data_IF_297528225109
#
_entry.id   IF_297528225109
#
_cell.length_a   1.000
_cell.length_b   1.000
_cell.length_c   1.000
_cell.angle_alpha   90.00
_cell.angle_beta   90.00
_cell.angle_gamma   90.00
#
_symmetry.space_group_name_H-M   'P 1'
#
loop_
_entity.id
_entity.type
_entity.pdbx_description
1 polymer ?
#
# COMPACT_ATOMS: atom_id res chain seq x y z
N UNK A 1 -40.63 13.51 -2.55
CA UNK A 1 -39.49 12.32 -2.87
C UNK A 1 -38.32 12.35 -1.84
N UNK A 2 -37.88 13.03 -1.09
CA UNK A 2 -36.67 13.10 -0.44
C UNK A 2 -36.72 12.50 1.20
N UNK A 3 -38.51 11.75 1.37
CA UNK A 3 -38.62 11.35 2.67
C UNK A 3 -38.90 10.00 2.39
N UNK A 4 -37.85 9.07 1.27
CA UNK A 4 -37.21 7.97 1.75
C UNK A 4 -35.86 8.11 2.93
N UNK A 5 -35.97 7.67 3.98
CA UNK A 5 -34.84 7.06 4.90
C UNK A 5 -33.84 6.90 3.69
N UNK A 6 -32.38 7.28 3.64
CA UNK A 6 -31.85 7.06 3.18
C UNK A 6 -31.07 5.40 3.45
N UNK A 7 -31.12 5.01 2.70
CA UNK A 7 -31.01 3.55 3.07
C UNK A 7 -29.48 3.25 3.67
N UNK A 8 -28.89 4.09 4.26
CA UNK A 8 -27.45 4.19 5.21
C UNK A 8 -28.06 4.91 6.36
N UNK A 9 -27.69 4.50 7.20
CA UNK A 9 -27.10 5.50 8.43
C UNK A 9 -26.10 5.88 8.43
N UNK A 10 -26.47 7.66 8.14
CA UNK A 10 -25.09 8.40 8.94
C UNK A 10 -24.42 7.89 10.25
N UNK A 11 -23.11 7.90 10.32
CA UNK A 11 -22.29 7.72 11.45
C UNK A 11 -21.32 8.95 11.52
N UNK A 12 -21.78 9.73 12.38
CA UNK A 12 -20.85 11.07 13.12
C UNK A 12 -19.78 10.97 13.09
N UNK A 13 -19.36 9.89 14.03
CA UNK A 13 -18.29 9.27 14.25
C UNK A 13 -17.32 8.70 13.25
N UNK A 14 -18.06 8.49 12.22
CA UNK A 14 -16.81 8.01 10.95
C UNK A 14 -16.55 9.00 10.23
N UNK A 15 -15.63 8.75 9.56
CA UNK A 15 -14.93 9.05 8.35
C UNK A 15 -15.14 8.64 7.02
N UNK A 16 -15.84 8.79 6.69
CA UNK A 16 -16.10 7.84 5.14
C UNK A 16 -15.33 8.43 4.60
N UNK A 17 -14.81 7.26 3.11
CA UNK A 17 -14.05 7.69 2.32
C UNK A 17 -13.93 8.58 1.57
N UNK A 18 -13.32 9.89 0.77
CA UNK A 18 -13.72 10.49 -0.52
C UNK A 18 -12.84 10.43 -1.44
N UNK A 19 -13.61 9.53 -2.37
CA UNK A 19 -13.03 9.40 -3.61
C UNK A 19 -12.29 10.43 -4.12
N UNK A 20 -11.31 10.60 -4.65
CA UNK A 20 -10.60 11.50 -5.46
C UNK A 20 -10.69 11.63 -7.37
N UNK A 21 -11.20 11.68 -7.91
CA UNK A 21 -11.80 10.89 -9.36
C UNK A 21 -10.71 12.09 -10.07
N UNK A 22 -9.97 13.24 -9.50
CA UNK A 22 -9.30 14.02 -10.42
C UNK A 22 -7.70 14.06 -10.07
N UNK A 23 -7.15 13.84 -11.33
CA UNK A 23 -5.78 13.56 -11.62
C UNK A 23 -5.21 12.33 -11.61
N UNK A 24 -6.37 11.83 -12.20
CA UNK A 24 -6.11 10.16 -12.89
C UNK A 24 -6.43 10.20 -14.11
N UNK A 25 -6.15 9.72 -14.69
CA UNK A 25 -6.46 9.37 -16.36
C UNK A 25 -7.61 8.72 -16.67
N UNK A 26 -8.37 7.60 -15.89
CA UNK A 26 -9.35 7.14 -15.52
C UNK A 26 -10.98 8.26 -15.16
N UNK A 27 -10.05 9.66 -14.82
CA UNK A 27 -11.45 10.85 -15.13
C UNK A 27 -12.07 11.13 -15.81
N UNK A 28 -12.25 10.61 -17.02
CA UNK A 28 -12.92 11.11 -18.11
C UNK A 28 -13.90 11.60 -18.16
N UNK A 29 -15.10 10.46 -17.12
CA UNK A 29 -16.13 11.00 -16.69
C UNK A 29 -16.56 11.70 -15.98
N UNK A 30 -15.60 12.42 -15.28
CA UNK A 30 -16.03 13.05 -14.16
C UNK A 30 -15.34 14.58 -14.62
N UNK A 31 -16.09 15.89 -14.46
CA UNK A 31 -16.11 17.45 -14.74
C UNK A 31 -15.80 18.13 -13.34
N UNK A 32 -16.21 17.27 -12.25
CA UNK A 32 -16.08 18.13 -10.86
C UNK A 32 -16.63 17.22 -9.50
N UNK A 33 -15.86 17.51 -9.00
CA UNK A 33 -16.31 16.68 -7.63
C UNK A 33 -16.23 17.61 -6.06
N UNK A 34 -18.13 17.33 -5.44
CA UNK A 34 -18.34 18.44 -4.73
C UNK A 34 -18.47 17.22 -3.69
N UNK A 35 -17.63 18.12 -2.07
CA UNK A 35 -17.29 17.61 -1.30
C UNK A 35 -18.15 18.43 -0.28
N UNK A 36 -19.37 17.60 1.08
CA UNK A 36 -19.96 18.21 1.60
C UNK A 36 -19.08 18.41 3.10
N UNK A 37 -18.20 19.09 3.86
CA UNK A 37 -17.40 18.68 5.08
C UNK A 37 -18.19 19.33 5.95
N UNK A 38 -19.35 18.60 6.37
CA UNK A 38 -20.41 19.28 7.94
C UNK A 38 -19.48 19.57 8.44
N UNK A 39 -19.06 18.76 9.51
CA UNK A 39 -18.42 19.02 10.66
C UNK A 39 -17.24 20.44 10.92
N UNK A 40 -16.39 20.54 9.33
CA UNK A 40 -15.77 21.65 9.50
C UNK A 40 -16.55 22.55 8.80
N UNK A 41 -18.09 22.76 8.56
CA UNK A 41 -18.55 24.27 7.55
C UNK A 41 -18.08 24.60 6.50
N UNK A 42 -17.92 23.67 5.93
CA UNK A 42 -17.24 24.16 4.33
C UNK A 42 -17.65 22.99 2.76
N UNK A 43 -17.54 23.90 1.94
CA UNK A 43 -18.26 23.08 0.50
C UNK A 43 -16.63 23.12 0.01
N UNK A 44 -16.31 21.87 -0.33
CA UNK A 44 -15.40 21.96 -0.96
C UNK A 44 -15.76 21.85 -2.78
N UNK A 45 -15.30 22.41 -3.78
CA UNK A 45 -15.04 21.91 -5.05
C UNK A 45 -13.67 21.70 -5.79
N UNK A 46 -14.02 20.83 -6.47
CA UNK A 46 -12.27 20.12 -6.69
C UNK A 46 -12.85 19.84 -8.33
N UNK A 47 -12.24 20.20 -9.27
CA UNK A 47 -12.17 19.85 -10.64
C UNK A 47 -10.68 19.76 -11.43
N UNK A 48 -10.46 19.73 -13.02
CA UNK A 48 -9.17 18.92 -13.22
C UNK A 48 -7.98 19.77 -12.94
N UNK A 49 -8.28 21.41 -13.33
CA UNK A 49 -7.45 22.49 -12.83
C UNK A 49 -7.24 23.09 -11.39
N UNK A 50 -8.40 22.78 -10.58
CA UNK A 50 -7.90 23.92 -9.42
C UNK A 50 -8.93 22.97 -8.17
N UNK A 51 -8.85 23.44 -6.88
CA UNK A 51 -9.00 22.86 -5.79
C UNK A 51 -9.00 23.97 -4.82
N UNK A 52 -11.26 24.26 -4.69
CA UNK A 52 -11.68 25.48 -3.68
C UNK A 52 -12.51 25.25 -2.66
N UNK A 53 -12.31 26.28 -2.05
CA UNK A 53 -13.74 25.84 -0.85
C UNK A 53 -14.54 27.21 -0.50
N UNK A 54 -15.34 26.92 0.54
CA UNK A 54 -16.43 27.77 0.68
C UNK A 54 -17.31 27.75 1.67
N UNK A 55 -17.05 28.65 2.94
CA UNK A 55 -18.43 27.96 4.16
C UNK A 55 -19.41 27.50 3.85
N UNK A 56 -20.40 26.76 4.34
CA UNK A 56 -21.55 26.47 3.62
C UNK A 56 -22.29 27.20 4.52
N UNK A 57 -22.09 28.20 5.83
CA UNK A 57 -22.98 29.37 6.30
C UNK A 57 -23.25 30.05 5.18
N UNK A 58 -22.14 30.53 4.84
CA UNK A 58 -22.28 31.65 3.16
C UNK A 58 -23.46 31.00 2.22
N UNK A 59 -23.38 29.76 1.75
CA UNK A 59 -24.36 29.31 0.89
C UNK A 59 -25.87 29.93 1.41
N UNK A 60 -26.08 29.71 2.46
CA UNK A 60 -27.25 30.01 3.37
C UNK A 60 -27.95 31.05 3.25
N UNK A 61 -27.11 32.59 3.12
CA UNK A 61 -26.58 33.97 3.28
C UNK A 61 -27.26 34.78 2.20
N UNK A 62 -26.16 33.84 0.66
CA UNK A 62 -26.46 34.55 -0.57
C UNK A 62 -26.53 33.41 -1.47
N UNK A 63 -26.29 33.72 -2.81
CA UNK A 63 -26.23 33.41 -4.11
C UNK A 63 -24.46 33.38 -4.29
N UNK A 64 -23.95 32.55 -4.31
CA UNK A 64 -22.75 31.81 -4.61
C UNK A 64 -22.22 31.65 -5.70
N UNK A 65 -21.02 32.00 -6.35
CA UNK A 65 -20.23 31.41 -7.13
C UNK A 65 -19.16 30.90 -7.35
N UNK A 66 -18.98 30.28 -8.41
CA UNK A 66 -17.33 29.96 -8.10
C UNK A 66 -15.98 30.82 -7.84
N UNK A 67 -16.48 31.89 -8.08
CA UNK A 67 -15.57 32.87 -8.04
C UNK A 67 -15.34 33.41 -6.66
N UNK A 68 -16.45 33.44 -5.66
CA UNK A 68 -16.55 33.48 -4.38
C UNK A 68 -15.87 32.82 -3.61
N UNK A 69 -15.24 31.36 -3.92
CA UNK A 69 -15.23 30.16 -3.65
C UNK A 69 -12.84 30.59 -3.29
N UNK A 70 -12.49 30.42 -1.85
CA UNK A 70 -10.95 30.52 -1.57
C UNK A 70 -10.29 29.32 -2.71
N UNK A 71 -9.60 29.48 -2.89
CA UNK A 71 -8.18 28.71 -3.60
C UNK A 71 -7.73 27.80 -2.84
N UNK A 72 -7.54 26.43 -3.29
CA UNK A 72 -6.69 25.52 -2.47
C UNK A 72 -5.48 25.03 -3.44
N UNK A 73 -5.61 25.47 -4.45
CA UNK A 73 -4.60 25.43 -5.60
C UNK A 73 -4.98 24.19 -6.28
N UNK A 74 -3.75 23.29 -6.63
CA UNK A 74 -3.84 22.53 -7.87
C UNK A 74 -4.86 21.08 -6.90
N UNK A 75 -5.54 19.89 -8.35
CA UNK A 75 -6.78 19.11 -8.06
C UNK A 75 -6.31 18.24 -7.16
N UNK A 76 -5.27 18.01 -6.91
CA UNK A 76 -4.49 16.74 -5.76
C UNK A 76 -4.04 17.73 -4.84
N UNK A 77 -4.24 16.99 -3.23
CA UNK A 77 -3.76 17.79 -2.44
C UNK A 77 -2.22 17.19 -2.42
N UNK A 78 -1.52 18.61 -1.88
CA UNK A 78 -0.22 18.05 -1.32
C UNK A 78 0.09 16.99 -0.61
N UNK A 79 1.11 15.71 -0.45
CA UNK A 79 1.17 14.71 0.36
C UNK A 79 1.18 16.05 1.54
N UNK A 80 0.63 14.87 2.69
CA UNK A 80 0.73 15.19 3.89
C UNK A 80 2.40 14.60 4.72
N UNK A 81 2.88 15.80 4.95
CA UNK A 81 4.36 15.64 6.08
C UNK A 81 3.73 15.33 7.03
N UNK A 82 4.77 13.96 7.74
CA UNK A 82 4.18 13.48 8.62
C UNK A 82 4.71 14.86 9.74
N UNK A 83 3.98 15.00 10.49
CA UNK A 83 4.33 15.90 11.77
C UNK A 83 4.83 15.33 12.83
N UNK A 84 6.30 15.49 12.91
CA UNK A 84 6.92 15.19 14.34
C UNK A 84 7.98 16.14 14.44
N UNK A 85 7.81 16.07 15.86
CA UNK A 85 9.00 17.19 16.50
C UNK A 85 10.35 16.74 16.39
N UNK A 86 10.95 17.42 15.62
CA UNK A 86 12.58 16.92 14.98
C UNK A 86 13.52 17.31 15.89
N UNK A 87 13.18 17.10 17.77
CA UNK A 87 14.59 17.49 18.47
C UNK A 87 15.23 16.21 18.93
N UNK A 88 14.69 14.74 18.21
CA UNK A 88 15.42 13.65 18.80
C UNK A 88 16.37 13.22 17.54
N UNK A 89 17.46 12.46 17.48
CA UNK A 89 17.98 12.27 16.65
C UNK A 89 17.47 10.65 16.35
N UNK A 90 16.99 10.77 15.11
CA UNK A 90 16.58 8.85 14.43
C UNK A 90 17.43 8.04 14.65
N UNK A 91 17.11 7.06 15.20
CA UNK A 91 17.28 5.75 14.86
C UNK A 91 17.39 5.40 12.74
N UNK A 92 18.72 4.82 12.76
CA UNK A 92 19.27 4.28 11.58
C UNK A 92 19.80 3.21 10.93
N UNK A 93 18.53 2.47 11.46
CA UNK A 93 19.31 0.75 11.02
C UNK A 93 19.89 0.64 9.72
N UNK A 94 21.26 -0.52 9.97
CA UNK A 94 21.66 -0.95 8.42
C UNK A 94 20.55 -1.88 8.26
N UNK A 95 19.89 -1.88 6.94
CA UNK A 95 18.73 -2.83 6.64
C UNK A 95 19.38 -3.96 5.51
N UNK A 96 19.95 -5.07 6.11
CA UNK A 96 19.93 -5.69 4.68
C UNK A 96 18.52 -6.10 4.45
N UNK A 97 18.80 -6.67 3.07
CA UNK A 97 17.64 -6.87 2.00
C UNK A 97 17.80 -7.62 0.62
N UNK A 98 17.55 -8.66 0.55
CA UNK A 98 17.26 -9.47 -0.83
C UNK A 98 17.18 -8.93 -1.84
N UNK A 99 17.83 -8.54 -2.52
CA UNK A 99 17.82 -7.81 -3.84
C UNK A 99 16.91 -8.37 -4.54
N UNK A 100 16.53 -9.82 -4.63
CA UNK A 100 15.31 -10.49 -5.39
C UNK A 100 13.97 -10.04 -4.90
N UNK A 101 14.17 -9.74 -3.50
CA UNK A 101 13.05 -9.45 -2.50
C UNK A 101 12.40 -8.04 -2.52
N UNK A 102 13.53 -7.38 -2.71
CA UNK A 102 13.43 -6.24 -3.36
C UNK A 102 13.20 -5.63 -4.51
N UNK A 103 13.47 -6.04 -5.57
CA UNK A 103 13.04 -5.94 -7.09
C UNK A 103 12.31 -6.76 -7.70
N UNK A 104 11.29 -7.54 -6.87
CA UNK A 104 10.11 -8.11 -6.98
C UNK A 104 9.08 -7.50 -6.71
N UNK A 105 9.26 -6.84 -4.73
CA UNK A 105 8.05 -6.59 -4.12
C UNK A 105 8.58 -4.49 -4.24
N UNK A 106 9.42 -4.24 -4.78
CA UNK A 106 9.47 -2.89 -4.86
C UNK A 106 8.24 -2.67 -6.23
N UNK A 107 8.50 -3.29 -7.21
CA UNK A 107 7.58 -3.01 -8.62
C UNK A 107 6.16 -3.28 -8.13
N UNK A 108 5.91 -4.60 -7.66
CA UNK A 108 4.62 -4.98 -6.50
C UNK A 108 4.07 -3.72 -5.71
N UNK A 109 4.39 -2.90 -5.07
CA UNK A 109 4.18 -2.19 -4.35
C UNK A 109 3.82 -1.03 -4.59
N UNK A 110 4.63 -0.78 -5.86
CA UNK A 110 4.60 0.94 -6.74
C UNK A 110 2.91 0.53 -7.67
N UNK A 111 3.25 -0.47 -8.28
CA UNK A 111 1.85 -1.08 -9.73
C UNK A 111 0.81 -1.04 -8.34
N UNK A 112 0.60 -1.73 -7.29
CA UNK A 112 -0.26 -1.02 -6.35
C UNK A 112 -0.66 -0.17 -6.22
N UNK A 113 -0.24 1.13 -5.69
CA UNK A 113 -0.18 2.04 -5.46
C UNK A 113 -0.74 2.54 -6.56
N UNK A 114 -0.44 2.62 -7.65
CA UNK A 114 -0.77 2.67 -9.07
C UNK A 114 -2.22 2.53 -9.07
N UNK A 115 -2.65 1.50 -9.42
CA UNK A 115 -3.67 0.83 -9.50
C UNK A 115 -4.86 1.49 -8.18
N UNK A 116 -4.79 1.85 -7.06
CA UNK A 116 -5.67 2.11 -5.92
C UNK A 116 -5.10 3.87 -5.99
N UNK A 117 -4.62 4.54 -6.15
CA UNK A 117 -4.25 5.70 -6.31
C UNK A 117 -5.04 6.80 -6.28
N UNK A 118 -6.77 6.90 -6.81
CA UNK A 118 -7.80 7.31 -5.86
C UNK A 118 -8.48 7.59 -5.25
N UNK A 119 -7.78 6.78 -4.11
CA UNK A 119 -8.31 6.30 -2.60
C UNK A 119 -7.35 7.04 -1.92
N UNK A 120 -5.84 6.78 -2.14
CA UNK A 120 -4.62 7.34 -1.68
C UNK A 120 -4.32 8.55 -1.97
N UNK A 121 -4.99 9.46 -2.35
CA UNK A 121 -4.30 10.69 -2.47
C UNK A 121 -5.27 11.83 -1.47
N UNK A 122 -6.38 10.50 -0.76
CA UNK A 122 -7.10 11.64 -0.07
C UNK A 122 -6.86 11.21 1.23
N UNK A 123 -7.89 11.34 2.33
CA UNK A 123 -8.51 10.62 3.87
C UNK A 123 -9.29 9.70 3.46
N UNK A 124 -8.99 8.64 4.03
CA UNK A 124 -9.84 7.23 4.34
C UNK A 124 -10.40 6.76 5.21
N UNK A 125 -11.16 6.43 5.46
CA UNK A 125 -11.50 5.82 6.73
C UNK A 125 -10.49 4.84 7.68
N UNK A 126 -10.56 4.68 9.15
CA UNK A 126 -10.02 3.55 9.64
C UNK A 126 -10.26 1.98 8.81
N UNK A 127 -11.40 1.40 8.55
CA UNK A 127 -11.93 -0.08 7.35
C UNK A 127 -10.67 0.25 6.09
N UNK A 128 -10.66 1.12 6.11
CA UNK A 128 -9.76 0.96 4.34
C UNK A 128 -8.35 1.47 4.47
N UNK A 129 -8.06 2.05 5.85
CA UNK A 129 -6.99 1.90 5.97
C UNK A 129 -5.99 0.54 6.49
N UNK A 130 -7.44 -0.27 7.36
CA UNK A 130 -6.68 -1.19 7.40
C UNK A 130 -6.92 -2.60 6.53
N UNK A 131 -7.57 -2.25 5.46
CA UNK A 131 -7.48 -3.16 4.35
C UNK A 131 -6.65 -2.68 3.59
N UNK A 132 -6.00 -1.58 3.12
CA UNK A 132 -4.69 -1.35 2.37
C UNK A 132 -3.31 -1.96 3.41
N UNK A 133 -3.57 -1.45 5.06
CA UNK A 133 -2.24 -2.10 5.45
C UNK A 133 -2.49 -3.68 5.75
N UNK A 134 -3.48 -4.29 5.28
CA UNK A 134 -3.33 -6.08 5.18
C UNK A 134 -3.00 -6.00 3.93
N UNK A 135 -3.17 -6.04 2.75
CA UNK A 135 -2.87 -5.93 1.63
C UNK A 135 -1.52 -5.69 1.21
N UNK A 136 -0.65 -4.56 1.84
CA UNK A 136 0.90 -4.02 2.09
C UNK A 136 1.45 -5.14 2.58
N UNK A 137 0.89 -5.47 4.05
CA UNK A 137 1.40 -6.77 4.47
C UNK A 137 1.25 -7.95 3.32
N UNK A 138 0.10 -8.00 3.70
CA UNK A 138 0.21 -9.64 2.61
C UNK A 138 1.30 -9.48 1.08
N UNK A 139 1.56 -8.41 0.65
CA UNK A 139 2.60 -8.37 -0.59
C UNK A 139 3.77 -8.48 -0.42
N UNK A 140 4.03 -7.62 1.26
CA UNK A 140 5.35 -8.00 1.39
C UNK A 140 6.22 -9.01 1.75
N UNK A 141 5.27 -10.18 2.57
CA UNK A 141 5.16 -11.23 3.04
C UNK A 141 5.39 -12.30 1.37
N UNK A 142 4.36 -12.06 1.04
CA UNK A 142 4.32 -12.84 -0.55
C UNK A 142 3.30 -13.43 -0.21
N UNK A 143 2.17 -13.65 0.48
CA UNK A 143 0.98 -14.05 1.22
C UNK A 143 -0.03 -13.60 0.39
N UNK A 144 0.32 -13.92 -1.08
CA UNK A 144 -0.87 -13.85 -1.82
C UNK A 144 -0.57 -14.81 -3.23
N UNK A 145 -2.36 -15.47 -3.73
CA UNK A 145 -2.06 -16.04 -4.94
C UNK A 145 -1.67 -15.06 -6.18
N UNK A 146 -1.49 -16.08 -6.99
CA UNK A 146 -1.25 -15.53 -8.67
C UNK A 146 -1.85 -16.42 -9.54
N UNK A 147 -3.20 -16.17 -9.91
CA UNK A 147 -3.91 -16.94 -10.84
C UNK A 147 -3.53 -16.51 -12.23
N UNK A 148 -3.44 -17.61 -12.94
CA UNK A 148 -2.65 -17.55 -13.98
C UNK A 148 -3.72 -17.40 -15.28
N UNK A 149 -3.95 -16.92 -16.15
CA UNK A 149 -5.18 -16.99 -16.92
C UNK A 149 -4.47 -16.83 -18.25
N UNK A 150 -4.45 -18.49 -19.25
CA UNK A 150 -4.06 -18.24 -20.38
C UNK A 150 -5.12 -18.60 -21.13
N UNK A 151 -6.48 -18.46 -20.79
CA UNK A 151 -7.71 -18.38 -21.95
C UNK A 151 -8.06 -17.09 -22.38
N UNK A 152 -8.87 -17.10 -23.41
CA UNK A 152 -9.68 -15.97 -24.15
C UNK A 152 -10.87 -15.06 -23.35
N UNK A 153 -10.82 -14.40 -23.19
CA UNK A 153 -12.43 -13.40 -22.05
C UNK A 153 -12.64 -12.68 -23.16
N UNK A 154 -13.46 -12.08 -23.28
CA UNK A 154 -14.54 -10.78 -23.44
C UNK A 154 -14.65 -9.64 -22.89
N UNK A 155 -13.74 -9.92 -21.94
CA UNK A 155 -13.94 -8.72 -20.59
C UNK A 155 -13.22 -7.43 -21.25
N UNK A 156 -14.04 -6.38 -20.75
CA UNK A 156 -13.38 -5.25 -21.59
C UNK A 156 -13.56 -3.85 -19.80
N UNK A 157 -12.76 -2.66 -19.85
CA UNK A 157 -13.15 -1.92 -18.67
C UNK A 157 -11.79 -1.94 -18.05
N UNK A 158 -11.43 -0.94 -16.40
CA UNK A 158 -10.41 -0.79 -15.94
C UNK A 158 -10.49 -2.05 -15.01
N UNK A 159 -9.33 -2.65 -14.39
CA UNK A 159 -9.40 -3.88 -13.38
C UNK A 159 -9.43 -3.24 -12.05
N UNK A 160 -9.15 -1.88 -11.52
CA UNK A 160 -9.72 -0.96 -10.70
C UNK A 160 -10.31 0.75 -10.98
N UNK A 161 -11.52 0.98 -10.50
CA UNK A 161 -12.29 1.74 -11.08
C UNK A 161 -12.40 3.45 -9.90
N UNK A 162 -12.22 4.16 -10.33
CA UNK A 162 -12.48 4.99 -9.05
C UNK A 162 -13.58 5.61 -8.34
N UNK A 163 -14.03 4.91 -8.20
CA UNK A 163 -15.27 4.35 -7.66
C UNK A 163 -14.99 3.35 -6.54
N UNK A 164 -14.23 2.32 -7.10
CA UNK A 164 -13.88 1.18 -6.13
C UNK A 164 -13.43 1.16 -5.16
N UNK A 165 -13.80 0.64 -4.20
CA UNK A 165 -13.20 0.42 -2.53
C UNK A 165 -12.69 -0.73 -2.76
N UNK A 166 -11.87 -1.09 -1.43
CA UNK A 166 -10.78 -2.42 -1.79
C UNK A 166 -12.09 -3.22 -0.61
N UNK A 167 -11.81 -4.42 -1.50
CA UNK A 167 -13.05 -5.49 -0.92
C UNK A 167 -12.30 -6.70 -0.16
N UNK A 168 -11.35 -6.48 -0.18
CA UNK A 168 -10.09 -7.52 0.73
C UNK A 168 -10.64 -7.78 2.29
N UNK A 169 -10.26 -8.78 2.67
CA UNK A 169 -9.86 -8.31 4.34
C UNK A 169 -9.33 -7.14 5.17
N UNK A 170 -9.58 -6.67 5.99
CA UNK A 170 -9.33 -6.17 6.59
C UNK A 170 -8.15 -6.47 8.29
N UNK A 171 -7.27 -5.65 8.97
CA UNK A 171 -7.17 -6.34 10.18
C UNK A 171 -8.61 -5.95 11.31
N UNK A 172 -8.31 -7.25 12.10
CA UNK A 172 -9.38 -6.69 13.23
C UNK A 172 -8.88 -5.69 14.14
N UNK A 173 -7.52 -5.44 14.42
CA UNK A 173 -7.34 -4.54 15.14
C UNK A 173 -6.50 -3.77 15.04
N UNK A 174 -6.06 -2.22 15.29
CA UNK A 174 -4.93 -1.42 14.98
C UNK A 174 -3.86 -1.53 15.12
N UNK A 175 -3.81 -2.77 16.24
CA UNK A 175 -2.24 -2.89 16.79
C UNK A 175 -2.38 -4.64 16.55
N UNK A 176 -1.75 -5.37 15.45
CA UNK A 176 -1.58 -6.37 15.29
C UNK A 176 -0.51 -7.28 15.08
N UNK A 177 0.28 -8.76 15.13
CA UNK A 177 1.25 -9.45 15.34
C UNK A 177 1.61 -9.67 14.04
N UNK A 178 2.87 -9.52 13.11
CA UNK A 178 3.39 -10.23 12.03
C UNK A 178 4.70 -10.72 11.94
N UNK A 179 4.14 -11.93 12.44
CA UNK A 179 5.82 -12.86 12.53
C UNK A 179 6.42 -12.08 14.39
N UNK A 180 7.66 -11.54 14.27
CA UNK A 180 7.83 -11.18 15.39
C UNK A 180 8.05 -9.53 15.70
N UNK A 181 6.89 -9.31 14.67
CA UNK A 181 7.11 -7.31 14.90
C UNK A 181 5.60 -7.30 15.47
N UNK A 182 5.20 -6.42 15.52
CA UNK A 182 3.95 -5.80 16.08
C UNK A 182 4.07 -4.27 14.95
N UNK A 183 2.49 -4.82 14.28
CA UNK A 183 2.47 -3.82 13.33
C UNK A 183 1.40 -2.80 13.88
N UNK A 184 1.66 -1.76 14.43
CA UNK A 184 0.37 -0.52 14.71
C UNK A 184 0.03 0.35 13.44
N UNK A 185 -0.93 0.28 12.95
CA UNK A 185 -1.95 0.90 12.47
C UNK A 185 -2.57 2.62 12.68
N UNK A 186 -1.99 3.23 11.89
CA UNK A 186 -2.36 4.76 12.19
C UNK A 186 -2.62 5.71 11.50
N UNK A 187 -3.47 6.89 11.40
CA UNK A 187 -4.08 7.85 10.43
C UNK A 187 -2.14 8.36 10.22
N UNK A 188 -2.12 8.56 11.43
CA UNK A 188 -0.69 10.20 11.75
C UNK A 188 0.12 9.44 12.32
N UNK A 189 1.86 9.31 12.01
CA UNK A 189 3.31 8.91 12.60
C UNK A 189 2.62 9.36 13.87
N UNK A 190 2.37 10.56 14.70
CA UNK A 190 1.87 10.59 16.10
C UNK A 190 1.51 10.08 16.89
N UNK A 191 -0.14 9.70 16.49
CA UNK A 191 -0.92 8.65 16.96
C UNK A 191 -0.04 7.37 16.88
N UNK A 192 0.05 6.88 16.04
CA UNK A 192 1.22 5.34 15.81
C UNK A 192 1.81 5.62 17.42
N UNK A 193 2.69 6.64 17.70
CA UNK A 193 4.18 6.13 18.39
C UNK A 193 3.08 6.09 19.53
N UNK A 194 2.16 7.36 19.84
CA UNK A 194 1.09 7.48 21.07
C UNK A 194 0.95 5.97 21.77
N UNK A 195 0.68 4.78 20.22
CA UNK A 195 -0.24 3.60 20.47
C UNK A 195 1.16 2.73 21.08
N UNK A 196 2.12 2.64 20.48
CA UNK A 196 3.56 1.73 20.70
C UNK A 196 3.97 2.42 22.16
N UNK A 197 3.88 3.15 22.48
CA UNK A 197 4.34 4.08 24.19
C UNK A 197 3.24 3.62 25.23
N UNK A 198 2.31 3.59 24.70
CA UNK A 198 1.28 2.98 25.47
C UNK A 198 1.23 1.42 25.81
N UNK A 199 1.24 0.63 24.85
CA UNK A 199 1.54 -1.06 24.20
C UNK A 199 3.01 -1.62 25.12
N UNK A 200 3.82 -0.60 24.78
CA UNK A 200 5.55 -1.14 25.69
C UNK A 200 5.17 -0.73 26.98
N UNK A 201 3.95 0.17 27.71
CA UNK A 201 4.30 -0.11 28.94
C UNK A 201 3.48 -0.62 29.59
N UNK A 202 2.49 -1.48 29.22
CA UNK A 202 1.37 -2.65 29.65
C UNK A 202 2.13 -3.76 29.30
N UNK A 203 2.91 -4.17 28.53
CA UNK A 203 3.64 -5.39 28.53
C UNK A 203 5.01 -5.03 29.77
N UNK A 204 4.64 -5.27 31.01
CA UNK A 204 6.07 -5.60 31.67
C UNK A 204 6.79 -6.35 30.98
N UNK A 205 7.52 -5.51 30.62
CA UNK A 205 8.88 -5.91 29.82
C UNK A 205 9.68 -6.71 30.10
N UNK A 206 9.27 -7.93 29.88
CA UNK A 206 9.69 -9.02 30.76
C UNK A 206 11.57 -9.02 29.73
N UNK A 207 12.33 -8.87 30.26
CA UNK A 207 13.91 -8.76 29.75
C UNK A 207 14.39 -10.14 29.33
N UNK A 208 13.58 -11.35 28.93
CA UNK A 208 13.75 -12.61 28.05
C UNK A 208 13.49 -12.51 27.23
N UNK A 209 13.15 -11.45 26.29
CA UNK A 209 13.37 -11.50 24.98
C UNK A 209 14.70 -10.98 24.73
N UNK A 210 15.91 -11.39 24.69
CA UNK A 210 16.94 -10.93 24.05
C UNK A 210 16.83 -10.51 22.88
N UNK A 211 16.98 -9.25 22.67
CA UNK A 211 16.91 -8.73 20.87
C UNK A 211 17.62 -9.67 20.04
N UNK A 212 16.18 -9.92 19.12
CA UNK A 212 17.01 -10.40 18.17
C UNK A 212 17.50 -10.14 17.08
N UNK A 213 19.08 -10.53 17.18
CA UNK A 213 20.38 -9.47 16.59
C UNK A 213 19.91 -10.30 15.51
N UNK A 214 20.06 -9.57 14.13
CA UNK A 214 20.53 -10.25 12.76
C UNK A 214 22.18 -11.06 12.99
N UNK A 215 22.42 -11.43 12.19
CA UNK A 215 23.86 -11.77 11.80
C UNK A 215 24.56 -11.12 11.45
N UNK A 216 24.19 -9.56 11.51
CA UNK A 216 25.21 -8.64 11.64
C UNK A 216 25.16 -7.28 12.96
N UNK A 217 24.40 -8.45 13.74
CA UNK A 217 24.53 -7.37 15.09
C UNK A 217 23.54 -6.43 15.59
N UNK A 218 22.40 -6.34 14.23
CA UNK A 218 21.53 -5.22 14.19
C UNK A 218 20.39 -5.50 14.77
N UNK A 219 19.50 -4.93 15.79
CA UNK A 219 18.66 -4.89 16.93
C UNK A 219 17.79 -4.87 16.13
N UNK A 220 16.77 -6.03 15.93
CA UNK A 220 15.64 -5.84 15.10
C UNK A 220 14.09 -5.04 15.59
N UNK A 221 13.68 -4.30 14.78
CA UNK A 221 12.25 -3.31 15.32
C UNK A 221 11.47 -4.25 16.21
N UNK A 222 11.15 -3.76 17.59
CA UNK A 222 9.68 -4.44 18.10
C UNK A 222 8.15 -3.94 17.40
N UNK A 223 8.38 -2.72 16.55
CA UNK A 223 6.82 -2.27 16.03
C UNK A 223 7.14 -1.85 14.77
N UNK A 224 6.66 -1.67 13.69
CA UNK A 224 6.11 -1.00 12.72
C UNK A 224 5.52 -0.14 12.60
N UNK A 225 5.22 1.13 12.76
CA UNK A 225 4.28 2.47 13.03
C UNK A 225 3.76 2.37 11.25
N UNK A 226 2.52 1.95 10.55
CA UNK A 226 2.23 2.37 9.32
C UNK A 226 0.87 3.07 9.00
N UNK A 227 0.74 4.25 8.22
CA UNK A 227 -0.49 4.67 8.12
C UNK A 227 -0.93 4.76 6.35
N UNK A 228 -0.33 3.52 5.77
CA UNK A 228 -0.12 3.03 4.23
C UNK A 228 0.41 4.11 3.29
N UNK A 229 0.12 5.91 3.96
CA UNK A 229 1.14 7.36 3.25
C UNK A 229 3.06 6.94 3.61
N UNK A 230 3.01 6.55 5.32
CA UNK A 230 4.24 6.69 5.54
C UNK A 230 4.77 5.24 6.33
N UNK A 231 5.83 4.79 6.80
CA UNK A 231 6.69 3.91 7.52
C UNK A 231 7.42 4.28 8.24
N UNK A 232 7.52 3.41 9.74
CA UNK A 232 8.39 4.18 10.83
C UNK A 232 8.48 2.92 11.58
N UNK A 233 10.05 2.69 11.44
CA UNK A 233 10.42 1.40 12.55
C UNK A 233 10.66 1.73 14.33
N UNK A 234 10.26 1.42 15.29
CA UNK A 234 10.38 1.92 16.36
C UNK A 234 11.15 0.32 17.33
N UNK A 235 11.89 0.69 17.87
CA UNK A 235 12.70 -0.36 19.31
C UNK A 235 12.44 0.20 20.36
N UNK A 236 11.43 -0.55 21.45
CA UNK A 236 11.56 -0.48 22.37
C UNK A 236 12.85 -0.61 23.77
N UNK A 237 13.45 0.77 24.00
CA UNK A 237 14.68 0.17 24.73
C UNK A 237 14.17 0.53 26.47
N UNK A 238 13.05 0.37 26.76
CA UNK A 238 12.63 0.39 27.86
C UNK A 238 11.18 0.67 28.62
N UNK A 239 10.12 0.98 29.39
CA UNK A 239 9.13 1.07 29.45
C UNK A 239 8.81 2.07 29.07
N UNK A 240 9.50 3.41 29.03
CA UNK A 240 9.07 4.70 28.22
C UNK A 240 9.80 5.01 27.70
N UNK A 241 10.71 4.53 27.14
CA UNK A 241 11.95 5.12 25.92
C UNK A 241 11.79 4.26 24.95
N UNK A 242 12.15 4.59 24.01
CA UNK A 242 11.52 4.18 22.45
C UNK A 242 12.53 4.82 21.69
N UNK A 243 13.48 4.51 20.69
CA UNK A 243 13.81 5.13 19.53
C UNK A 243 13.15 4.34 18.39
N UNK A 244 13.09 5.35 17.43
CA UNK A 244 12.15 5.62 16.01
C UNK A 244 13.07 5.95 15.15
N UNK A 245 13.10 5.88 13.80
CA UNK A 245 13.62 6.06 12.48
C UNK A 245 12.70 7.02 12.03
N UNK A 246 12.97 7.85 11.02
CA UNK A 246 12.12 9.08 10.26
C UNK A 246 10.77 8.30 9.55
N UNK A 247 10.06 9.00 9.32
CA UNK A 247 9.10 8.64 8.62
C UNK A 247 9.53 8.71 7.49
N UNK A 248 9.09 7.02 6.64
CA UNK A 248 9.47 7.06 5.28
C UNK A 248 8.63 6.94 4.54
N UNK A 249 8.47 7.71 2.96
CA UNK A 249 7.51 7.78 2.08
C UNK A 249 7.03 6.38 1.08
N UNK A 250 5.51 5.89 1.87
CA UNK A 250 5.27 4.96 1.67
C UNK A 250 4.51 4.61 0.48
N UNK A 251 3.03 5.55 0.48
CA UNK A 251 2.39 5.93 -0.75
C UNK A 251 1.47 6.70 -0.29
N UNK A 252 1.72 7.98 -1.89
CA UNK A 252 1.03 9.21 -1.57
C UNK A 252 -0.25 9.53 -2.86
N UNK A 253 -0.69 8.62 -3.23
CA UNK A 253 -1.42 8.19 -4.95
C UNK A 253 -1.13 9.15 -5.96
N UNK A 254 0.03 10.05 -5.55
CA UNK A 254 0.91 11.22 -6.99
C UNK A 254 1.43 9.70 -7.86
N UNK A 255 1.09 9.61 -8.97
CA UNK A 255 0.97 9.05 -10.71
C UNK A 255 3.29 9.61 -10.94
N UNK A 256 3.07 10.33 -10.46
CA UNK A 256 5.07 11.27 -10.82
C UNK A 256 5.59 10.74 -10.18
N UNK A 257 5.28 11.04 -8.85
CA UNK A 257 6.54 9.99 -7.97
C UNK A 257 6.46 8.45 -8.51
N UNK A 258 7.70 7.74 -7.41
CA UNK A 258 8.02 6.46 -7.93
C UNK A 258 7.85 6.17 -6.28
N UNK A 259 6.87 5.91 -5.49
CA UNK A 259 7.16 5.18 -4.02
C UNK A 259 6.67 3.72 -4.58
N UNK A 260 6.93 2.71 -3.17
CA UNK A 260 7.29 3.21 -1.93
C UNK A 260 9.00 3.71 -2.33
N UNK A 261 9.55 4.76 -1.37
CA UNK A 261 11.09 5.20 -0.99
C UNK A 261 11.85 3.43 -0.91
N UNK A 262 13.03 3.64 -1.37
CA UNK A 262 14.11 2.72 -0.95
C UNK A 262 13.62 2.26 0.36
N UNK A 263 14.19 3.25 1.47
CA UNK A 263 14.18 3.25 2.42
C UNK A 263 12.83 2.57 2.92
N UNK A 264 11.93 2.78 2.80
CA UNK A 264 10.59 2.63 3.45
C UNK A 264 9.87 0.50 2.87
N UNK A 265 10.65 0.60 1.54
CA UNK A 265 10.58 -0.86 0.87
C UNK A 265 11.21 -1.93 2.09
N UNK A 266 12.84 -0.94 2.14
CA UNK A 266 13.57 -1.51 2.75
C UNK A 266 13.33 -1.73 4.67
N UNK A 267 12.91 -1.03 5.09
CA UNK A 267 12.10 -1.56 6.68
C UNK A 267 11.05 -2.82 6.56
N UNK A 268 10.03 -2.36 5.75
CA UNK A 268 9.13 -3.16 5.42
C UNK A 268 9.98 -4.64 5.06
N UNK A 269 10.22 -4.62 4.29
CA UNK A 269 10.93 -6.51 4.03
C UNK A 269 11.70 -6.81 5.66
N UNK A 270 12.89 -5.87 5.90
CA UNK A 270 13.41 -6.18 6.93
C UNK A 270 12.73 -6.47 7.86
N UNK A 271 11.72 -5.95 8.69
CA UNK A 271 10.92 -5.80 9.79
C UNK A 271 9.97 -7.16 9.58
N UNK A 272 9.08 -7.09 8.57
CA UNK A 272 8.41 -8.82 8.39
C UNK A 272 9.45 -9.95 7.88
N UNK A 273 11.18 -9.85 8.25
CA UNK A 273 11.23 -10.99 7.39
C UNK A 273 11.00 -12.26 8.64
N UNK A 274 10.51 -12.25 9.75
CA UNK A 274 9.93 -13.62 10.73
C UNK A 274 8.53 -13.71 10.01
N UNK A 275 8.14 -13.18 9.09
CA UNK A 275 6.56 -13.78 8.74
C UNK A 275 6.78 -14.27 7.42
N UNK A 276 7.91 -14.11 6.79
CA UNK A 276 8.08 -15.00 5.89
C UNK A 276 8.18 -16.63 6.14
N UNK A 277 7.69 -17.66 5.14
CA UNK A 277 8.29 -19.27 5.76
C UNK A 277 9.90 -19.02 5.20
N UNK A 278 10.60 -19.53 6.53
CA UNK A 278 12.25 -19.89 6.47
C UNK A 278 12.12 -20.94 5.70
N UNK A 279 12.30 -21.18 4.44
CA UNK A 279 12.58 -22.39 3.72
C UNK A 279 14.15 -22.61 3.12
N UNK A 280 14.59 -23.66 3.53
CA UNK A 280 16.05 -24.15 3.52
C UNK A 280 15.70 -25.34 2.39
N UNK A 281 16.36 -25.08 1.27
CA UNK A 281 16.06 -26.17 0.23
C UNK A 281 17.40 -26.43 0.01
N UNK A 282 17.69 -27.76 -0.33
CA UNK A 282 19.15 -27.87 -1.59
C UNK A 282 19.13 -27.37 -2.44
N UNK A 283 17.60 -27.05 -2.89
CA UNK A 283 18.22 -25.85 -4.36
C UNK A 283 19.27 -24.65 -4.02
N UNK A 284 19.39 -24.35 -3.01
CA UNK A 284 20.02 -23.28 -3.00
C UNK A 284 21.53 -23.32 -3.04
N UNK A 285 22.02 -24.90 -3.11
CA UNK A 285 23.81 -24.68 -3.18
C UNK A 285 24.07 -25.03 -4.83
N UNK A 286 22.69 -25.30 -5.45
CA UNK A 286 22.82 -25.63 -6.90
C UNK A 286 23.36 -24.14 -8.10
N UNK A 287 24.23 -23.83 -8.59
CA UNK A 287 24.64 -22.64 -9.71
C UNK A 287 23.09 -22.40 -10.15
N UNK A 288 23.06 -20.82 -9.89
CA UNK A 288 22.15 -19.93 -10.66
C UNK A 288 21.47 -19.99 -11.92
N UNK A 289 21.87 -20.55 -12.33
CA UNK A 289 21.39 -20.75 -13.95
C UNK A 289 20.23 -22.17 -13.57
N UNK A 290 20.60 -23.59 -12.77
CA UNK A 290 20.03 -24.37 -12.46
C UNK A 290 19.19 -24.36 -11.78
N UNK A 291 18.73 -23.26 -10.69
CA UNK A 291 18.32 -22.77 -9.94
C UNK A 291 17.41 -22.25 -11.16
N UNK A 292 17.14 -21.55 -11.81
CA UNK A 292 16.39 -20.76 -12.92
C UNK A 292 15.68 -21.72 -14.06
N UNK A 293 16.59 -22.52 -14.36
CA UNK A 293 16.17 -23.78 -14.95
C UNK A 293 14.83 -24.37 -14.15
N UNK A 294 15.23 -24.06 -12.82
CA UNK A 294 14.00 -25.47 -12.19
C UNK A 294 12.93 -24.42 -12.11
N UNK A 295 13.05 -23.30 -11.30
CA UNK A 295 12.09 -22.02 -11.55
C UNK A 295 11.22 -22.20 -12.58
N UNK A 296 11.96 -22.09 -14.20
CA UNK A 296 11.22 -22.21 -15.43
C UNK A 296 9.82 -23.01 -15.50
N UNK A 297 10.50 -24.20 -14.52
CA UNK A 297 9.37 -25.17 -14.51
C UNK A 297 8.19 -24.87 -13.39
N UNK A 298 8.13 -23.59 -12.51
CA UNK A 298 6.94 -23.86 -11.64
C UNK A 298 5.60 -23.53 -12.20
N UNK A 299 5.73 -22.54 -12.99
CA UNK A 299 4.32 -21.91 -13.48
C UNK A 299 4.71 -21.39 -15.07
N UNK A 300 3.56 -21.50 -15.70
CA UNK A 300 3.26 -20.88 -17.38
C UNK A 300 4.07 -19.64 -16.87
N UNK A 301 3.65 -18.40 -16.58
CA UNK A 301 3.90 -17.16 -16.36
C UNK A 301 4.84 -16.82 -15.39
N UNK A 302 5.77 -15.89 -15.61
CA UNK A 302 7.04 -14.97 -14.90
C UNK A 302 7.26 -15.06 -13.75
N UNK A 303 5.10 -14.28 -13.39
CA UNK A 303 5.45 -13.76 -11.99
C UNK A 303 4.85 -14.46 -11.26
N UNK A 304 4.15 -15.70 -11.20
CA UNK A 304 4.39 -16.75 -9.85
C UNK A 304 5.66 -17.59 -9.76
N UNK A 305 6.69 -17.65 -10.62
CA UNK A 305 8.15 -17.90 -11.03
C UNK A 305 8.44 -17.26 -10.13
N UNK A 306 8.68 -15.55 -10.29
CA UNK A 306 9.69 -14.91 -9.69
C UNK A 306 9.25 -14.63 -7.88
N UNK A 307 7.80 -14.76 -7.52
CA UNK A 307 7.17 -15.07 -6.44
C UNK A 307 7.83 -16.24 -5.95
N UNK A 308 7.98 -17.71 -6.13
CA UNK A 308 8.50 -18.52 -5.88
C UNK A 308 10.02 -18.65 -5.47
N UNK A 309 10.81 -17.96 -6.67
CA UNK A 309 12.06 -17.87 -6.51
C UNK A 309 12.32 -16.85 -4.87
N UNK A 310 11.73 -15.91 -4.68
CA UNK A 310 11.95 -15.16 -3.74
C UNK A 310 11.33 -15.53 -2.36
N UNK A 311 10.70 -16.30 -2.29
CA UNK A 311 10.21 -17.24 -1.07
C UNK A 311 11.60 -18.55 -0.78
N UNK A 312 11.81 -19.30 -1.89
CA UNK A 312 12.93 -20.27 -1.48
C UNK A 312 14.06 -19.41 -1.60
N UNK A 313 14.52 -18.16 -2.06
CA UNK A 313 15.94 -18.09 -2.17
C UNK A 313 16.83 -18.31 -2.96
N UNK A 314 15.99 -18.57 -4.05
CA UNK A 314 16.52 -19.09 -5.56
C UNK A 314 16.36 -18.14 -6.57
N UNK A 315 17.27 -18.91 -7.56
CA UNK A 315 17.29 -18.13 -8.94
C UNK A 315 17.89 -16.63 -8.80
N UNK A 316 17.70 -15.86 -10.15
CA UNK A 316 18.44 -15.01 -10.19
C UNK A 316 17.03 -13.49 -10.17
N UNK A 317 17.66 -12.33 -9.91
CA UNK A 317 16.23 -11.36 -9.82
C UNK A 317 15.75 -11.13 -10.95
N UNK A 318 14.48 -11.01 -10.54
CA UNK A 318 13.18 -11.19 -11.30
C UNK A 318 13.66 -9.67 -12.10
N UNK A 319 13.45 -10.34 -13.51
CA UNK A 319 13.88 -8.69 -14.73
C UNK A 319 12.76 -8.03 -15.26
N UNK A 320 11.34 -8.76 -14.66
CA UNK A 320 10.03 -7.91 -15.31
C UNK A 320 10.26 -8.28 -16.67
N UNK A 321 10.43 -9.37 -17.14
CA UNK A 321 10.24 -10.00 -18.76
C UNK A 321 9.91 -11.10 -18.50
N UNK A 322 9.61 -11.65 -20.00
CA UNK A 322 9.10 -12.68 -20.01
C UNK A 322 9.54 -13.05 -21.68
N UNK A 323 11.12 -13.72 -21.19
CA UNK A 323 11.89 -14.06 -22.81
C UNK A 323 11.85 -12.39 -23.05
N UNK A 324 11.87 -12.01 -24.38
CA UNK A 324 11.86 -10.79 -25.46
C UNK A 324 10.85 -9.82 -24.75
N UNK A 325 9.93 -10.27 -23.73
CA UNK A 325 8.62 -9.66 -24.02
C UNK A 325 8.96 -8.88 -22.43
N UNK A 326 8.07 -7.32 -22.18
CA UNK A 326 8.38 -6.89 -21.08
C UNK A 326 7.20 -6.77 -20.49
N UNK A 327 6.98 -7.56 -19.17
CA UNK A 327 6.46 -7.55 -18.36
C UNK A 327 5.61 -6.68 -17.56
N UNK A 328 4.06 -5.67 -18.01
CA UNK A 328 3.84 -4.62 -17.47
C UNK A 328 2.60 -4.86 -16.85
N UNK A 329 2.36 -4.12 -15.96
CA UNK A 329 0.96 -3.89 -15.27
C UNK A 329 -0.06 -3.44 -15.87
N UNK A 330 -0.50 -4.72 -16.06
CA UNK A 330 -2.44 -4.11 -17.04
C UNK A 330 -3.14 -3.35 -16.56
N UNK A 331 -4.02 -2.38 -16.90
CA UNK A 331 -4.90 -1.20 -16.49
C UNK A 331 -6.06 -1.51 -16.80
N UNK A 332 -6.38 -2.28 -18.01
CA UNK A 332 -7.62 -2.91 -18.51
C UNK A 332 -7.93 -3.71 -18.89
N UNK A 333 -8.98 -4.75 -18.71
CA UNK A 333 -9.71 -5.73 -19.16
C UNK A 333 -9.32 -5.67 -20.72
N UNK A 334 -8.22 -6.51 -21.57
CA UNK A 334 -8.61 -6.59 -22.92
C UNK A 334 -9.22 -7.95 -23.02
N UNK A 335 -9.76 -7.71 -24.41
CA UNK A 335 -10.21 -9.34 -25.40
C UNK A 335 -8.71 -9.75 -25.63
N UNK A 336 -9.21 -10.93 -25.35
CA UNK A 336 -7.81 -11.57 -25.26
C UNK A 336 -8.78 -13.40 -26.09
N UNK A 337 -7.51 -13.59 -26.84
CA UNK A 337 -7.70 -14.66 -27.74
C UNK A 337 -6.79 -15.79 -27.17
N UNK A 338 -6.88 -16.99 -27.45
CA UNK A 338 -6.23 -18.06 -26.75
C UNK A 338 -4.75 -18.57 -26.80
N UNK A 339 -4.19 -17.00 -28.21
CA UNK A 339 -2.94 -17.35 -28.52
C UNK A 339 -2.02 -16.08 -27.54
N UNK A 340 -3.07 -15.07 -26.69
CA UNK A 340 -2.39 -14.12 -25.65
C UNK A 340 -1.63 -15.00 -25.07
N UNK A 341 -0.45 -14.06 -24.62
CA UNK A 341 0.87 -14.26 -23.14
C UNK A 341 -0.15 -14.22 -22.23
N UNK A 342 0.49 -15.24 -21.24
CA UNK A 342 -0.22 -15.39 -20.12
C UNK A 342 -0.36 -13.77 -19.39
N UNK A 343 -1.35 -14.16 -18.22
CA UNK A 343 -2.38 -13.05 -17.45
C UNK A 343 -2.10 -13.31 -16.52
N UNK A 344 -1.05 -13.06 -15.39
CA UNK A 344 -0.56 -13.19 -14.37
C UNK A 344 -1.66 -11.94 -12.91
N UNK A 345 -3.03 -12.50 -12.25
CA UNK A 345 -3.85 -11.94 -11.82
C UNK A 345 -2.83 -12.02 -10.05
N UNK A 346 -2.95 -10.88 -9.58
CA UNK A 346 -2.87 -11.16 -8.11
C UNK A 346 -4.39 -10.73 -7.56
N UNK A 347 -4.17 -11.96 -6.39
CA UNK A 347 -5.64 -12.81 -5.66
C UNK A 347 -5.06 -12.34 -3.86
N UNK A 348 -6.04 -11.81 -3.17
CA UNK A 348 -6.16 -12.31 -2.10
C UNK A 348 -7.28 -13.11 -1.30
N UNK A 349 -6.47 -14.20 -1.10
CA UNK A 349 -7.90 -15.14 -1.50
C UNK A 349 -8.90 -15.21 -2.53
N UNK A 350 -9.89 -15.02 -1.99
CA UNK A 350 -11.29 -14.94 -2.87
C UNK A 350 -11.45 -13.44 -3.38
N UNK A 351 -10.40 -12.79 -3.41
CA UNK A 351 -10.84 -11.07 -4.11
C UNK A 351 -9.47 -10.92 -4.40
N UNK A 352 -10.02 -10.13 -5.85
CA UNK A 352 -8.64 -9.78 -6.95
C UNK A 352 -8.14 -8.92 -6.20
N UNK A 353 -7.06 -8.24 -5.87
CA UNK A 353 -6.00 -6.95 -6.05
C UNK A 353 -5.75 -5.83 -6.97
N UNK A 354 -6.57 -6.19 -8.02
CA UNK A 354 -6.35 -5.41 -8.98
C UNK A 354 -5.26 -5.15 -9.15
N UNK A 355 -4.05 -5.44 -9.15
CA UNK A 355 -2.75 -6.08 -9.93
C UNK A 355 -2.93 -7.35 -11.12
N UNK A 356 -2.50 -6.92 -12.26
CA UNK A 356 -2.69 -7.60 -12.97
C UNK A 356 -1.10 -7.36 -14.14
N UNK A 357 -0.76 -8.57 -14.49
CA UNK A 357 0.82 -8.19 -15.09
C UNK A 357 0.05 -8.87 -16.48
N UNK A 358 0.83 -8.67 -17.66
CA UNK A 358 0.72 -9.37 -19.21
C UNK A 358 1.85 -8.56 -19.55
N UNK A 359 2.48 -9.78 -20.04
CA UNK A 359 3.92 -9.91 -21.16
C UNK A 359 3.79 -8.99 -22.95
N UNK A 360 4.56 -7.68 -23.25
CA UNK A 360 3.95 -7.39 -24.36
C UNK A 360 5.46 -7.43 -24.98
N UNK A 361 5.27 -7.41 -26.52
CA UNK A 361 6.71 -6.69 -27.13
C UNK A 361 6.18 -4.87 -27.24
N UNK A 362 6.89 -4.18 -26.80
CA UNK A 362 7.16 -2.61 -26.78
C UNK A 362 7.65 -2.09 -28.17
#
# INVERSE_FOLDING_TARGET
>A
ALHKSLPFTWNYDEKYDTVNPLGDSRQIQYHALWTFDIPNDVLQYTNRGRRSQIRLSLLQERVVCLADMESLGGPIPPPLEPTLDSKLPYWRPQVPVDGRMRAFTYRLLRDFHRQWRHILRNQYNSVTLRRFARAIIRLITLDFEVRENTGGHGWRGVHVWITHLPAWDLFEADLVRVGNVHVVLCQTMQEGLSKVQQHASYQDFSMSQIPSRTDCGEVQPNYIILSVKHVMLCHATGPSSLKHTAPEPLFNGDYDTAPPSELALNYLLWATASARPSISTPLQSLPVELQNIILDYVSVGTVETAKVGCLLGIGSTYSWKDGPLKVTLEKRHMIRHSRSPVESLVWFAEHKSGIVYLARKY
#
